data_IF_427550062564
#
_entry.id   IF_427550062564
#
_cell.length_a   1.000
_cell.length_b   1.000
_cell.length_c   1.000
_cell.angle_alpha   90.00
_cell.angle_beta   90.00
_cell.angle_gamma   90.00
#
_symmetry.space_group_name_H-M   'P 1'
#
loop_
_entity.id
_entity.type
_entity.pdbx_description
1 polymer ?
#
# COMPACT_ATOMS: atom_id res chain seq x y z
N UNK A 1 71.19 20.81 -18.46
CA UNK A 1 70.22 21.49 -17.91
C UNK A 1 68.50 20.77 -18.12
N UNK A 2 68.29 19.95 -17.81
CA UNK A 2 67.11 18.51 -17.97
C UNK A 2 66.37 18.20 -16.57
N UNK A 3 66.76 19.06 -15.78
CA UNK A 3 66.30 18.15 -13.82
C UNK A 3 65.03 19.10 -13.66
N UNK A 4 65.24 20.15 -14.02
CA UNK A 4 63.46 21.02 -13.94
C UNK A 4 62.35 20.67 -14.49
N UNK A 5 62.03 20.63 -15.96
CA UNK A 5 60.64 19.83 -16.68
C UNK A 5 60.49 18.00 -15.90
N UNK A 6 60.71 17.54 -15.48
CA UNK A 6 60.52 16.20 -15.20
C UNK A 6 59.35 16.52 -14.01
N UNK A 7 59.63 17.51 -12.95
CA UNK A 7 58.90 17.29 -12.04
C UNK A 7 57.46 17.70 -12.54
N UNK A 8 57.39 19.22 -13.15
CA UNK A 8 55.91 19.42 -13.50
C UNK A 8 55.39 18.48 -14.22
N UNK A 9 55.81 17.91 -14.95
CA UNK A 9 55.23 16.94 -15.97
C UNK A 9 54.43 15.55 -15.02
N UNK A 10 55.09 15.40 -13.96
CA UNK A 10 54.86 14.30 -12.80
C UNK A 10 53.83 14.96 -11.95
N UNK A 11 53.89 16.35 -11.67
CA UNK A 11 52.56 16.79 -11.32
C UNK A 11 51.69 16.67 -11.91
N UNK A 12 51.55 17.69 -13.01
CA UNK A 12 50.02 17.65 -13.81
C UNK A 12 49.51 15.88 -13.92
N UNK A 13 50.42 14.75 -14.14
CA UNK A 13 50.13 13.74 -14.40
C UNK A 13 49.31 12.73 -13.00
N UNK A 14 49.84 13.06 -11.83
CA UNK A 14 49.12 13.10 -10.64
C UNK A 14 47.80 13.45 -9.90
N UNK A 15 47.60 15.31 -10.60
CA UNK A 15 46.57 16.28 -10.80
C UNK A 15 45.61 15.61 -11.49
N UNK A 16 45.94 15.28 -13.13
CA UNK A 16 44.89 14.21 -14.16
C UNK A 16 44.13 13.33 -13.57
N UNK A 17 45.34 12.18 -12.77
CA UNK A 17 44.85 11.23 -12.08
C UNK A 17 43.93 11.17 -10.85
N UNK A 18 44.20 12.31 -9.98
CA UNK A 18 42.99 12.77 -9.13
C UNK A 18 41.48 12.82 -9.82
N UNK A 19 42.09 14.28 -10.43
CA UNK A 19 40.51 14.73 -10.98
C UNK A 19 39.42 13.65 -11.64
N UNK A 20 40.26 12.27 -12.73
CA UNK A 20 39.75 11.51 -12.79
C UNK A 20 38.96 10.63 -11.98
N UNK A 21 39.66 10.30 -10.65
CA UNK A 21 38.92 9.57 -9.99
C UNK A 21 37.98 10.13 -8.82
N UNK A 22 37.98 11.59 -8.88
CA UNK A 22 37.16 12.69 -8.51
C UNK A 22 35.83 12.42 -9.44
N UNK A 23 35.84 12.55 -10.65
CA UNK A 23 35.03 12.78 -11.40
C UNK A 23 34.22 11.29 -11.40
N UNK A 24 34.91 10.18 -11.30
CA UNK A 24 33.96 8.75 -11.39
C UNK A 24 33.60 8.32 -9.97
N UNK A 25 34.10 8.96 -8.61
CA UNK A 25 33.67 8.69 -7.50
C UNK A 25 32.08 9.88 -8.17
N UNK A 26 31.84 10.99 -8.46
CA UNK A 26 31.12 11.77 -8.55
C UNK A 26 29.66 11.35 -9.24
N UNK A 27 30.32 10.88 -10.16
CA UNK A 27 29.36 9.93 -11.25
C UNK A 27 28.73 8.86 -10.16
N UNK A 28 29.18 8.23 -9.75
CA UNK A 28 28.98 6.90 -9.18
C UNK A 28 27.74 6.59 -7.63
N UNK A 29 27.91 8.06 -7.37
CA UNK A 29 27.49 9.16 -6.15
C UNK A 29 26.31 9.55 -7.04
N UNK A 30 26.17 10.38 -7.71
CA UNK A 30 25.24 10.70 -8.51
C UNK A 30 23.75 9.39 -8.87
N UNK A 31 24.69 8.51 -9.57
CA UNK A 31 24.10 7.41 -10.07
C UNK A 31 23.13 6.70 -8.62
N UNK A 32 23.77 6.67 -7.43
CA UNK A 32 23.40 5.86 -6.16
C UNK A 32 22.30 6.84 -5.81
N UNK A 33 22.09 7.83 -5.77
CA UNK A 33 21.22 8.81 -5.19
C UNK A 33 19.96 8.96 -6.44
N UNK A 34 20.35 8.45 -7.24
CA UNK A 34 18.58 8.70 -8.39
C UNK A 34 18.31 7.27 -8.09
N UNK A 35 19.07 5.98 -7.44
CA UNK A 35 18.38 5.26 -7.73
C UNK A 35 17.52 4.58 -6.07
N UNK A 36 18.30 5.34 -5.15
CA UNK A 36 17.99 5.89 -3.67
C UNK A 36 16.69 6.16 -3.56
N UNK A 37 16.08 7.26 -4.42
CA UNK A 37 14.79 8.16 -4.79
C UNK A 37 13.76 7.06 -5.11
N UNK A 38 14.33 6.29 -6.41
CA UNK A 38 12.77 5.51 -6.73
C UNK A 38 13.11 4.60 -5.97
N UNK A 39 13.79 3.87 -5.44
CA UNK A 39 13.48 2.43 -4.08
C UNK A 39 13.12 3.75 -2.90
N UNK A 40 12.75 4.50 -2.44
CA UNK A 40 11.81 4.87 -1.17
C UNK A 40 10.76 5.23 -1.61
N UNK A 41 10.49 5.28 -2.86
CA UNK A 41 9.18 5.85 -3.11
C UNK A 41 8.29 4.31 -3.67
N UNK A 42 8.87 2.95 -3.88
CA UNK A 42 8.66 1.65 -4.18
C UNK A 42 8.30 1.38 -2.88
N UNK A 43 9.41 1.08 -2.15
CA UNK A 43 9.30 0.57 -0.51
C UNK A 43 7.98 1.22 0.19
N UNK A 44 7.72 2.53 -0.28
CA UNK A 44 6.57 3.74 1.07
C UNK A 44 5.21 2.42 -0.41
N UNK A 45 5.17 2.46 -0.98
CA UNK A 45 3.93 1.56 -1.38
C UNK A 45 3.51 1.24 -1.25
N UNK A 46 5.17 -0.23 -1.09
CA UNK A 46 4.94 -1.86 -0.99
C UNK A 46 4.60 -1.59 0.85
N UNK A 47 4.72 -0.80 1.52
CA UNK A 47 4.07 -0.98 2.77
C UNK A 47 3.18 -0.46 3.02
N UNK A 48 2.38 0.54 2.13
CA UNK A 48 1.10 0.91 2.81
C UNK A 48 0.43 -0.24 1.78
N UNK A 49 0.80 -1.14 0.40
CA UNK A 49 0.07 -1.87 0.22
C UNK A 49 -0.13 -3.05 1.03
N UNK A 50 1.09 -3.72 2.00
CA UNK A 50 0.84 -4.44 2.85
C UNK A 50 0.33 -3.72 4.11
N UNK A 51 0.09 -3.16 4.69
CA UNK A 51 -1.09 -2.49 5.67
C UNK A 51 -2.11 -2.60 4.65
N UNK A 52 -2.77 -1.72 4.04
CA UNK A 52 -4.11 -2.06 3.65
C UNK A 52 -4.87 -3.44 3.62
N UNK A 53 -3.43 -4.17 3.20
CA UNK A 53 -3.80 -6.06 2.54
C UNK A 53 -3.99 -6.18 4.30
N UNK A 54 -3.50 -6.30 5.42
CA UNK A 54 -3.31 -6.39 6.95
C UNK A 54 -4.47 -6.15 7.19
N UNK A 55 -5.02 -4.47 7.00
CA UNK A 55 -6.34 -4.05 7.34
C UNK A 55 -7.72 -4.57 6.61
N UNK A 56 -7.61 -5.53 5.53
CA UNK A 56 -8.73 -6.24 4.60
C UNK A 56 -8.97 -7.55 5.59
N UNK A 57 -7.56 -8.24 5.38
CA UNK A 57 -7.27 -9.48 6.21
C UNK A 57 -7.87 -9.21 7.51
N UNK A 58 -7.69 -8.45 8.47
CA UNK A 58 -8.47 -8.12 9.96
C UNK A 58 -10.08 -7.84 9.60
N UNK A 59 -10.56 -7.13 8.45
CA UNK A 59 -12.17 -6.96 8.64
C UNK A 59 -12.50 -8.35 7.93
N UNK A 60 -12.12 -9.05 7.24
CA UNK A 60 -12.49 -10.33 6.73
C UNK A 60 -13.20 -11.39 8.03
N UNK A 61 -11.82 -10.98 9.04
CA UNK A 61 -12.15 -11.61 10.64
C UNK A 61 -13.16 -11.23 11.56
N UNK A 62 -13.54 -9.86 11.09
CA UNK A 62 -14.22 -8.98 12.08
C UNK A 62 -15.55 -9.43 12.01
N UNK A 63 -16.63 -9.85 12.62
CA UNK A 63 -18.08 -10.06 13.11
C UNK A 63 -18.80 -8.54 12.73
N UNK A 64 -19.05 -8.42 11.74
CA UNK A 64 -20.24 -6.85 11.25
C UNK A 64 -21.13 -6.84 11.45
N UNK A 65 -21.93 -6.36 12.48
CA UNK A 65 -23.53 -5.81 12.79
C UNK A 65 -24.19 -5.59 11.48
N UNK A 66 -25.15 -6.40 10.69
CA UNK A 66 -25.63 -6.11 9.79
C UNK A 66 -27.17 -5.57 9.83
N UNK A 67 -27.20 -4.31 10.85
CA UNK A 67 -28.23 -3.19 11.00
C UNK A 67 -28.27 -2.70 9.73
N UNK A 68 -30.04 -2.79 9.44
CA UNK A 68 -30.25 -2.43 7.89
C UNK A 68 -30.11 -0.53 7.68
N UNK A 69 -29.65 -0.06 8.83
CA UNK A 69 -29.34 1.44 8.28
C UNK A 69 -27.93 2.06 8.18
N UNK A 70 -27.38 1.27 8.72
CA UNK A 70 -25.68 1.05 8.70
C UNK A 70 -25.12 0.85 8.18
N UNK A 71 -25.33 -0.14 7.02
CA UNK A 71 -25.26 -0.40 5.80
C UNK A 71 -25.05 0.14 4.62
N UNK A 72 -26.16 1.17 4.49
CA UNK A 72 -26.54 1.87 3.22
C UNK A 72 -25.15 3.16 3.01
N UNK A 73 -24.19 3.40 4.39
CA UNK A 73 -23.25 3.96 4.17
C UNK A 73 -21.87 3.54 4.29
N UNK A 74 -20.89 3.54 4.39
CA UNK A 74 -19.38 2.90 4.89
C UNK A 74 -19.68 2.65 6.28
N UNK A 75 -19.68 1.82 6.41
CA UNK A 75 -19.55 1.65 8.17
C UNK A 75 -17.99 1.19 8.44
N UNK A 76 -17.40 1.56 9.51
CA UNK A 76 -16.02 1.39 9.24
C UNK A 76 -15.43 0.99 10.92
N UNK A 77 -14.50 -0.02 10.95
CA UNK A 77 -14.30 -0.17 12.37
C UNK A 77 -12.12 0.26 12.10
N UNK A 78 -12.08 0.28 13.31
CA UNK A 78 -10.50 0.42 13.56
C UNK A 78 -9.88 -0.22 14.34
N UNK A 79 -8.89 -0.80 14.67
CA UNK A 79 -8.05 -1.19 15.54
C UNK A 79 -6.62 -0.65 15.60
N UNK A 80 -6.97 -0.42 17.28
CA UNK A 80 -5.94 1.04 17.28
C UNK A 80 -4.61 0.61 17.53
N UNK A 81 -3.99 -0.92 17.96
CA UNK A 81 -2.55 -1.66 17.86
C UNK A 81 -1.90 -1.18 17.16
N UNK A 82 -2.63 -1.66 15.64
CA UNK A 82 -1.65 -1.91 14.54
C UNK A 82 -2.33 -0.81 13.52
N UNK A 83 -3.25 0.43 14.01
CA UNK A 83 -3.57 1.32 12.92
C UNK A 83 -4.62 0.64 11.82
N UNK A 84 -4.86 -0.79 11.75
CA UNK A 84 -5.63 -1.42 10.54
C UNK A 84 -7.64 -0.57 10.65
N UNK A 85 -7.36 -0.03 9.41
CA UNK A 85 -8.96 0.12 8.87
C UNK A 85 -9.47 -0.58 7.95
N UNK A 86 -11.24 -0.98 8.13
CA UNK A 86 -11.76 -1.78 7.05
C UNK A 86 -12.81 -1.34 7.45
N UNK A 87 -13.34 -1.36 6.28
CA UNK A 87 -14.86 -0.54 6.13
C UNK A 87 -15.59 -1.11 5.32
N UNK A 88 -16.71 -1.93 5.50
CA UNK A 88 -18.02 -2.46 4.79
C UNK A 88 -19.24 -1.64 4.55
N UNK A 89 -20.00 -1.90 3.38
CA UNK A 89 -21.05 -1.35 2.58
C UNK A 89 -21.42 -2.34 2.01
N UNK A 90 -22.91 -2.23 1.82
CA UNK A 90 -23.99 -3.01 1.17
C UNK A 90 -23.65 -2.75 -0.24
N UNK A 91 -24.00 -4.08 -1.29
CA UNK A 91 -23.93 -3.44 -2.41
C UNK A 91 -25.45 -4.20 -3.46
N UNK A 92 -25.41 -4.98 -2.51
CA UNK A 92 -27.24 -5.71 -3.27
C UNK A 92 -27.31 -6.41 -2.26
N UNK A 93 -28.41 -6.82 -1.67
CA UNK A 93 -29.31 -7.85 -0.56
C UNK A 93 -28.48 -8.95 0.52
N UNK A 94 -27.91 -9.11 -0.21
CA UNK A 94 -26.94 -10.57 -0.15
C UNK A 94 -25.56 -10.18 -0.38
N UNK A 95 -24.81 -9.52 -0.98
CA UNK A 95 -23.85 -8.60 -1.29
C UNK A 95 -23.18 -7.28 -0.81
N UNK A 96 -21.91 -7.73 -0.12
CA UNK A 96 -21.56 -6.79 0.91
C UNK A 96 -19.76 -6.42 0.26
N UNK A 97 -19.22 -5.44 0.11
CA UNK A 97 -18.04 -4.67 -0.66
C UNK A 97 -17.22 -4.19 0.80
N UNK A 98 -16.49 -5.11 1.19
CA UNK A 98 -15.50 -4.68 2.37
C UNK A 98 -14.58 -3.82 1.47
N UNK A 99 -13.72 -2.83 2.62
CA UNK A 99 -12.57 -2.46 2.06
C UNK A 99 -11.40 -2.09 3.50
N UNK A 100 -9.95 -2.30 3.12
CA UNK A 100 -9.24 -2.11 3.73
C UNK A 100 -8.00 -1.31 3.28
N UNK A 101 -7.75 0.00 4.33
CA UNK A 101 -7.28 1.31 4.26
C UNK A 101 -6.05 1.61 4.38
N UNK A 102 -5.44 1.77 3.88
CA UNK A 102 -4.04 2.39 4.79
C UNK A 102 -3.78 4.22 4.11
N UNK A 103 -2.99 4.26 4.80
CA UNK A 103 -2.68 5.98 4.55
C UNK A 103 -1.25 5.44 4.23
N UNK A 104 -0.77 6.10 2.67
CA UNK A 104 0.02 6.66 2.24
C UNK A 104 0.75 7.86 2.50
N UNK A 105 2.10 7.84 2.77
CA UNK A 105 3.14 9.31 3.16
C UNK A 105 2.87 10.46 2.64
N UNK A 106 1.78 10.29 1.03
CA UNK A 106 1.22 11.93 0.53
C UNK A 106 0.40 11.97 1.11
N UNK A 107 -0.17 11.66 1.79
CA UNK A 107 -1.82 11.81 2.14
C UNK A 107 -2.81 10.70 1.57
N UNK A 108 -2.16 10.51 0.59
CA UNK A 108 -3.31 9.87 -0.24
C UNK A 108 -3.77 8.02 0.62
N UNK A 109 -4.73 7.78 0.27
CA UNK A 109 -5.08 6.24 0.89
C UNK A 109 -5.24 5.13 -0.44
N UNK A 110 -4.61 4.28 0.16
CA UNK A 110 -4.18 2.91 -0.38
C UNK A 110 -5.44 1.89 -0.54
N UNK A 111 -6.47 1.58 -1.18
CA UNK A 111 -7.61 0.94 -0.52
C UNK A 111 -7.61 -0.25 -1.55
N UNK A 112 -8.07 -1.80 -0.28
CA UNK A 112 -7.90 -2.93 -1.44
C UNK A 112 -9.30 -3.00 -0.71
N UNK A 113 -10.01 -3.99 -1.87
CA UNK A 113 -11.51 -4.41 -1.94
C UNK A 113 -11.72 -6.29 -1.50
N UNK A 114 -12.77 -6.40 -0.81
CA UNK A 114 -13.24 -7.77 -0.94
C UNK A 114 -14.15 -7.88 -1.05
N UNK A 115 -14.98 -8.94 -1.97
CA UNK A 115 -16.60 -9.03 -1.82
C UNK A 115 -17.02 -9.94 -0.51
N UNK A 116 -17.80 -9.83 -0.06
CA UNK A 116 -18.52 -10.27 0.89
C UNK A 116 -19.75 -10.73 0.48
N UNK A 117 -20.23 -12.12 1.11
CA UNK A 117 -21.45 -12.75 0.93
C UNK A 117 -22.41 -13.50 2.26
N UNK A 118 -23.39 -12.72 2.57
CA UNK A 118 -24.28 -13.17 3.61
C UNK A 118 -24.75 -14.32 3.75
N UNK A 119 -24.46 -15.04 5.02
CA UNK A 119 -24.95 -16.85 4.54
C UNK A 119 -26.00 -16.91 5.48
N UNK A 120 -27.07 -17.24 4.93
CA UNK A 120 -28.29 -17.68 5.30
C UNK A 120 -27.99 -18.34 6.65
N UNK A 121 -28.63 -18.38 7.47
CA UNK A 121 -28.91 -19.91 8.79
C UNK A 121 -29.53 -20.44 7.86
N UNK A 122 -29.09 -21.76 7.86
CA UNK A 122 -29.66 -23.29 7.74
C UNK A 122 -30.60 -23.34 8.40
N UNK A 123 -31.53 -23.13 9.67
CA UNK A 123 -32.34 -22.68 10.37
C UNK A 123 -33.73 -21.26 10.32
N UNK A 124 -34.51 -20.48 10.20
CA UNK A 124 -35.03 -19.87 11.21
C UNK A 124 -35.14 -19.12 12.25
N UNK A 125 -35.54 -20.23 12.56
CA UNK A 125 -35.63 -20.22 14.22
C UNK A 125 -33.94 -20.65 15.12
N UNK A 126 -33.40 -20.66 14.25
CA UNK A 126 -31.62 -20.29 15.16
C UNK A 126 -31.16 -19.43 15.54
N UNK A 127 -30.95 -17.93 16.34
CA UNK A 127 -30.56 -16.77 17.39
C UNK A 127 -29.33 -16.96 17.02
N UNK A 128 -28.98 -18.15 15.70
CA UNK A 128 -27.16 -17.29 15.07
C UNK A 128 -27.49 -16.46 14.47
N UNK A 129 -26.18 -15.42 14.70
CA UNK A 129 -25.57 -13.79 14.18
C UNK A 129 -25.77 -14.36 12.48
N UNK A 130 -26.34 -13.22 11.61
CA UNK A 130 -26.03 -13.72 10.55
C UNK A 130 -24.66 -13.36 10.12
N UNK A 131 -23.68 -14.40 9.43
CA UNK A 131 -22.37 -14.27 9.17
C UNK A 131 -22.13 -13.89 7.90
N UNK A 132 -21.01 -13.11 7.62
CA UNK A 132 -20.67 -12.77 5.85
C UNK A 132 -19.33 -13.71 5.99
N UNK A 133 -19.21 -14.55 4.85
CA UNK A 133 -17.86 -15.31 4.02
C UNK A 133 -17.49 -14.25 2.79
N UNK A 134 -16.42 -14.06 3.04
CA UNK A 134 -15.95 -14.02 1.86
C UNK A 134 -15.64 -14.84 0.59
N UNK A 135 -16.01 -13.96 -0.58
CA UNK A 135 -16.30 -14.74 -1.97
C UNK A 135 -14.80 -15.07 -2.35
N UNK A 136 -14.97 -16.38 -2.81
CA UNK A 136 -13.60 -17.17 -3.03
C UNK A 136 -12.96 -15.86 -4.55
N UNK A 137 -11.89 -15.77 -4.65
CA UNK A 137 -11.56 -14.61 -6.01
C UNK A 137 -12.50 -13.74 -5.90
N UNK A 138 -12.29 -13.02 -4.93
CA UNK A 138 -13.57 -11.56 -4.53
C UNK A 138 -12.79 -10.63 -4.02
N UNK A 139 -11.27 -10.76 -3.85
CA UNK A 139 -10.17 -9.53 -3.81
C UNK A 139 -9.77 -8.72 -4.88
N UNK A 140 -9.42 -8.04 -4.82
CA UNK A 140 -9.34 -6.34 -5.77
C UNK A 140 -8.41 -5.26 -5.06
N UNK A 141 -7.80 -4.93 -5.96
CA UNK A 141 -6.76 -3.44 -5.83
C UNK A 141 -7.52 -2.78 -6.62
N UNK A 142 -8.59 -2.53 -7.49
CA UNK A 142 -9.07 -1.75 -7.97
C UNK A 142 -10.75 -1.33 -7.44
N UNK A 143 -11.59 -0.56 -7.74
CA UNK A 143 -12.56 0.17 -7.50
C UNK A 143 -13.93 -1.10 -8.51
N UNK A 144 -14.29 -2.26 -7.48
CA UNK A 144 -15.07 -2.78 -8.48
C UNK A 144 -16.11 -2.82 -8.81
N UNK A 145 -16.78 -1.46 -8.68
CA UNK A 145 -18.17 -0.83 -9.40
C UNK A 145 -17.94 0.77 -9.76
N UNK A 146 -19.25 0.58 -10.40
CA UNK A 146 -18.96 1.95 -11.56
C UNK A 146 -19.53 3.07 -10.09
N UNK A 147 -20.31 2.83 -9.17
CA UNK A 147 -20.99 3.88 -8.61
C UNK A 147 -19.68 4.51 -7.33
N UNK A 148 -19.23 5.77 -7.68
CA UNK A 148 -18.12 6.69 -7.37
C UNK A 148 -18.24 6.31 -6.46
N UNK A 149 -19.88 6.16 -5.38
CA UNK A 149 -19.32 6.45 -3.68
C UNK A 149 -19.12 4.73 -3.08
N UNK A 150 -18.71 4.07 -3.44
CA UNK A 150 -18.32 3.22 -3.22
C UNK A 150 -16.61 3.08 -2.47
N UNK A 151 -15.85 3.75 -3.60
CA UNK A 151 -13.93 4.54 -3.78
C UNK A 151 -14.15 5.49 -3.94
N UNK A 152 -15.10 6.89 -3.76
CA UNK A 152 -14.45 8.21 -2.74
C UNK A 152 -14.26 8.33 -1.26
#
# INVERSE_FOLDING_TARGET
MADKQQGNILLISIMMLLALSLMMLKALHYQQESAMLMMTDEQNYLQAFWRAESSLIWGKAQSWSLNQQETESWFCLQQAEFHLKSCLKRYSDTLFLLKGIAQFASGEKLELYQWMKQMKPLNPDTLIPVELIPIESGWLDFCPVVQAEFCL
#
